data_IF_141503909355
#
_entry.id   IF_141503909355
#
_cell.length_a   1.000
_cell.length_b   1.000
_cell.length_c   1.000
_cell.angle_alpha   90.00
_cell.angle_beta   90.00
_cell.angle_gamma   90.00
#
_symmetry.space_group_name_H-M   'P 1'
#
loop_
_entity.id
_entity.type
_entity.pdbx_description
1 polymer ?
#
# COMPACT_ATOMS: atom_id res chain seq x y z
N UNK A 1 -32.40 48.29 -30.30
CA UNK A 1 -32.37 49.43 -30.50
C UNK A 1 -31.79 50.43 -29.37
N UNK A 2 -30.13 49.99 -29.40
CA UNK A 2 -29.38 50.92 -30.04
C UNK A 2 -29.23 52.31 -29.52
N UNK A 3 -28.26 53.13 -29.29
CA UNK A 3 -27.47 54.12 -28.92
C UNK A 3 -26.36 54.34 -27.90
N UNK A 4 -25.19 53.88 -28.06
CA UNK A 4 -23.87 54.73 -28.68
C UNK A 4 -23.18 55.12 -27.53
N UNK A 5 -21.82 54.92 -26.95
CA UNK A 5 -20.61 54.94 -26.25
C UNK A 5 -20.67 56.38 -26.52
N UNK A 6 -20.22 56.89 -25.50
CA UNK A 6 -18.77 57.67 -24.62
C UNK A 6 -17.97 57.99 -23.87
N UNK A 7 -15.95 57.80 -24.04
CA UNK A 7 -15.58 57.64 -22.75
C UNK A 7 -15.02 58.68 -22.34
N UNK A 8 -14.53 58.64 -20.96
CA UNK A 8 -13.31 59.77 -20.44
C UNK A 8 -12.77 59.25 -19.38
N UNK A 9 -11.34 59.24 -19.52
CA UNK A 9 -10.29 58.97 -18.87
C UNK A 9 -10.05 60.22 -17.71
N UNK A 10 -9.68 60.59 -16.95
CA UNK A 10 -8.42 61.00 -16.32
C UNK A 10 -8.21 60.99 -14.65
N UNK A 11 -6.76 59.74 -14.84
CA UNK A 11 -5.63 60.00 -13.31
C UNK A 11 -4.95 61.22 -13.98
N UNK A 12 -3.92 61.50 -12.60
CA UNK A 12 -3.47 60.97 -11.58
C UNK A 12 -3.30 61.86 -10.24
N UNK A 13 -2.82 61.29 -9.01
CA UNK A 13 -1.81 62.21 -8.42
C UNK A 13 -0.89 60.98 -7.83
N UNK A 14 0.48 61.18 -7.84
CA UNK A 14 1.83 60.36 -7.19
C UNK A 14 1.83 61.58 -5.75
N UNK A 15 2.15 60.97 -4.61
CA UNK A 15 3.47 61.37 -3.66
C UNK A 15 4.14 60.40 -2.86
N UNK A 16 5.35 60.32 -2.69
CA UNK A 16 6.76 59.88 -2.22
C UNK A 16 6.62 59.88 -1.06
N UNK A 17 7.44 58.46 -0.50
CA UNK A 17 8.41 58.94 0.22
C UNK A 17 8.39 57.33 1.49
N UNK A 18 9.96 56.33 2.18
CA UNK A 18 10.55 56.79 1.72
C UNK A 18 11.15 55.60 3.17
N UNK A 19 12.11 54.69 2.94
CA UNK A 19 12.44 53.91 4.32
C UNK A 19 13.61 55.04 5.00
N UNK A 20 14.24 54.59 6.26
CA UNK A 20 15.16 53.63 6.43
C UNK A 20 15.05 52.94 7.84
N UNK A 21 15.76 51.75 8.28
CA UNK A 21 17.10 51.59 8.23
C UNK A 21 17.56 50.09 8.88
N UNK A 22 18.85 49.72 8.83
CA UNK A 22 18.45 47.86 9.33
C UNK A 22 18.96 47.82 10.80
N UNK A 23 18.96 46.79 11.42
CA UNK A 23 19.40 46.48 12.55
C UNK A 23 19.54 44.90 12.34
N UNK A 24 21.27 44.52 13.32
CA UNK A 24 21.75 43.55 13.34
C UNK A 24 21.12 41.85 13.56
N UNK A 25 21.24 40.81 13.00
CA UNK A 25 21.87 39.56 13.60
C UNK A 25 21.37 39.15 14.83
N UNK A 26 21.07 37.58 14.87
CA UNK A 26 21.74 36.89 15.49
C UNK A 26 20.89 35.09 14.46
N UNK A 27 22.10 34.72 14.26
CA UNK A 27 21.80 32.99 13.95
C UNK A 27 22.52 32.23 14.81
N UNK A 28 21.67 31.00 15.48
CA UNK A 28 22.40 30.40 16.38
C UNK A 28 23.32 29.12 15.31
N UNK A 29 24.69 29.10 15.93
CA UNK A 29 25.09 27.80 14.49
C UNK A 29 24.83 26.54 16.01
N UNK A 30 24.14 25.46 15.54
CA UNK A 30 24.25 24.17 15.74
C UNK A 30 25.88 23.67 15.94
N UNK A 31 26.54 22.56 16.96
CA UNK A 31 27.52 22.41 17.10
C UNK A 31 27.45 21.10 16.02
N UNK A 32 28.44 21.06 15.03
CA UNK A 32 28.62 19.44 14.47
C UNK A 32 29.60 18.59 15.43
N UNK A 33 29.21 17.52 15.49
CA UNK A 33 29.65 16.88 16.46
C UNK A 33 30.00 15.28 15.76
N UNK A 34 31.48 15.76 15.11
CA UNK A 34 31.57 14.41 14.34
C UNK A 34 31.88 13.44 15.23
N UNK A 35 30.75 11.89 15.34
CA UNK A 35 31.30 11.26 16.24
C UNK A 35 31.90 9.83 14.92
N UNK A 36 33.25 9.93 14.95
CA UNK A 36 33.95 9.02 14.02
C UNK A 36 34.18 7.44 15.62
N UNK A 37 33.08 6.54 14.84
CA UNK A 37 33.25 5.27 15.36
C UNK A 37 34.44 4.36 14.64
N UNK A 38 35.62 3.99 15.14
CA UNK A 38 36.74 3.48 14.80
C UNK A 38 36.32 1.45 14.89
N UNK A 39 36.45 1.31 13.71
CA UNK A 39 36.03 -0.60 13.51
C UNK A 39 37.43 -1.03 13.33
N UNK A 40 37.74 -1.82 14.57
CA UNK A 40 39.29 -2.90 14.34
C UNK A 40 38.94 -3.70 13.49
N UNK A 41 39.69 -4.15 12.67
CA UNK A 41 40.24 -5.61 12.00
C UNK A 41 40.70 -6.21 12.59
N UNK A 42 40.32 -6.82 13.01
CA UNK A 42 41.36 -8.41 13.50
C UNK A 42 41.41 -9.26 12.21
N UNK A 43 42.73 -9.70 11.57
CA UNK A 43 43.19 -10.49 10.37
C UNK A 43 43.13 -12.31 11.22
N UNK A 44 42.03 -13.26 10.95
CA UNK A 44 42.08 -14.63 11.05
C UNK A 44 43.25 -15.28 9.88
N UNK A 45 44.75 -15.44 10.03
CA UNK A 45 45.80 -16.17 8.81
C UNK A 45 44.80 -17.70 8.86
N UNK A 46 44.54 -17.99 8.06
CA UNK A 46 44.27 -20.01 7.82
C UNK A 46 45.44 -20.29 6.57
N UNK A 47 46.29 -20.97 7.14
CA UNK A 47 47.82 -21.72 6.70
C UNK A 47 47.11 -22.58 6.00
N UNK A 48 47.80 -22.16 4.16
CA UNK A 48 48.01 -23.12 3.13
C UNK A 48 48.87 -24.05 3.23
N UNK A 49 48.14 -25.49 3.65
CA UNK A 49 48.82 -26.47 3.40
C UNK A 49 49.13 -26.87 1.90
N UNK A 50 50.66 -26.63 1.62
CA UNK A 50 50.92 -27.63 0.35
C UNK A 50 50.84 -28.78 0.11
N UNK A 51 50.29 -29.26 -0.93
CA UNK A 51 50.63 -30.56 -1.31
C UNK A 51 50.88 -31.19 -2.83
N UNK A 52 52.03 -31.58 -3.15
CA UNK A 52 52.83 -31.68 -4.65
C UNK A 52 52.46 -32.32 -5.65
N UNK A 53 52.54 -32.19 -7.18
CA UNK A 53 52.02 -32.91 -8.33
C UNK A 53 52.09 -34.31 -8.09
N UNK A 54 51.95 -34.90 -8.32
CA UNK A 54 52.36 -35.86 -9.40
C UNK A 54 51.33 -36.23 -10.17
N UNK A 55 52.06 -36.07 -11.91
CA UNK A 55 51.24 -36.79 -12.73
C UNK A 55 51.75 -38.38 -13.28
N UNK A 56 50.23 -38.75 -13.98
CA UNK A 56 50.11 -39.93 -14.75
C UNK A 56 49.16 -40.20 -15.18
N UNK A 57 49.63 -40.92 -17.15
CA UNK A 57 48.58 -40.19 -18.26
C UNK A 57 47.52 -41.46 -18.78
N UNK A 58 46.78 -41.11 -19.29
CA UNK A 58 45.76 -42.04 -20.08
C UNK A 58 44.89 -43.14 -19.30
N UNK A 59 43.87 -42.79 -19.79
CA UNK A 59 42.91 -43.64 -20.97
C UNK A 59 41.22 -43.28 -20.60
N UNK A 60 40.60 -42.91 -21.39
CA UNK A 60 39.48 -43.32 -22.21
C UNK A 60 38.28 -44.08 -20.50
N UNK A 61 37.11 -42.44 -20.81
CA UNK A 61 36.17 -43.50 -19.65
C UNK A 61 34.97 -42.16 -19.45
N UNK A 62 34.16 -42.17 -20.62
CA UNK A 62 32.74 -41.90 -20.15
C UNK A 62 32.25 -40.62 -18.89
N UNK A 63 32.03 -39.66 -19.98
CA UNK A 63 31.66 -38.36 -19.36
C UNK A 63 30.07 -38.79 -18.33
N UNK A 64 30.33 -39.10 -17.21
CA UNK A 64 29.16 -39.09 -16.69
C UNK A 64 28.66 -37.93 -15.80
N UNK A 65 27.93 -36.85 -16.14
CA UNK A 65 27.81 -36.02 -15.47
C UNK A 65 27.08 -36.19 -13.91
N UNK A 66 27.59 -35.99 -13.32
CA UNK A 66 27.37 -35.91 -12.05
C UNK A 66 25.91 -34.92 -11.60
N UNK A 67 24.82 -35.81 -10.95
CA UNK A 67 23.78 -34.63 -10.37
C UNK A 67 24.19 -33.88 -9.34
N UNK A 68 24.45 -32.71 -9.58
CA UNK A 68 24.69 -32.15 -8.36
C UNK A 68 23.09 -31.21 -7.64
N UNK A 69 22.66 -31.33 -7.41
CA UNK A 69 21.91 -30.32 -6.59
C UNK A 69 20.10 -30.28 -6.40
N UNK A 70 19.72 -31.68 -6.50
CA UNK A 70 18.42 -31.48 -6.42
C UNK A 70 18.02 -32.12 -4.85
N UNK A 71 19.15 -32.94 -4.32
CA UNK A 71 18.54 -32.77 -2.89
C UNK A 71 18.69 -31.76 -1.74
N UNK A 72 19.78 -30.91 -2.13
CA UNK A 72 19.67 -29.26 -1.08
C UNK A 72 18.66 -28.42 -1.39
N UNK A 73 18.01 -28.45 -2.73
CA UNK A 73 17.02 -27.68 -3.53
C UNK A 73 15.68 -27.90 -3.12
N UNK A 74 15.62 -29.70 -2.53
CA UNK A 74 14.32 -30.05 -2.10
C UNK A 74 14.77 -29.85 -0.35
N UNK A 75 15.76 -29.54 0.32
CA UNK A 75 15.82 -29.34 1.54
C UNK A 75 15.35 -28.46 2.01
N UNK A 76 16.04 -27.24 1.33
CA UNK A 76 15.56 -25.93 1.27
C UNK A 76 14.55 -25.52 1.28
N UNK A 77 13.52 -26.33 0.17
CA UNK A 77 12.06 -25.89 -0.16
C UNK A 77 11.22 -26.43 0.71
N UNK A 78 11.80 -27.63 1.79
CA UNK A 78 11.24 -28.02 3.17
C UNK A 78 10.97 -27.65 4.07
N UNK A 79 12.39 -26.71 4.83
CA UNK A 79 12.49 -25.93 5.70
C UNK A 79 11.66 -24.71 5.23
N UNK A 80 11.73 -23.99 3.86
CA UNK A 80 10.66 -22.78 3.97
C UNK A 80 9.33 -23.23 3.92
N UNK A 81 8.83 -24.49 3.82
CA UNK A 81 7.39 -25.06 3.96
C UNK A 81 7.36 -25.24 5.27
N UNK A 82 8.54 -25.70 6.46
CA UNK A 82 8.23 -25.86 7.73
C UNK A 82 7.68 -24.73 8.73
N UNK A 83 8.37 -23.60 8.14
CA UNK A 83 8.58 -22.20 8.77
C UNK A 83 7.05 -21.37 8.22
N UNK A 84 6.58 -21.57 7.05
CA UNK A 84 5.21 -21.16 6.44
C UNK A 84 4.61 -21.94 7.14
N UNK A 85 4.45 -23.22 7.04
CA UNK A 85 3.37 -23.32 8.29
C UNK A 85 3.33 -22.92 9.86
N UNK A 86 4.20 -23.16 10.35
CA UNK A 86 4.78 -22.30 11.79
C UNK A 86 3.83 -20.34 11.65
N UNK A 87 4.15 -20.25 10.48
CA UNK A 87 3.32 -18.91 10.58
C UNK A 87 1.68 -19.11 10.10
N UNK A 88 1.37 -20.47 9.23
CA UNK A 88 0.05 -20.41 9.82
C UNK A 88 -0.53 -20.79 11.02
N UNK A 89 -0.24 -21.23 11.90
CA UNK A 89 -0.50 -21.52 13.09
C UNK A 89 -0.78 -20.66 13.89
N UNK A 90 0.48 -19.42 13.85
CA UNK A 90 -0.16 -18.76 14.60
C UNK A 90 -0.45 -17.35 14.12
N UNK A 91 -0.75 -17.14 12.65
CA UNK A 91 -2.06 -16.57 12.27
C UNK A 91 -3.42 -17.07 12.45
N UNK A 92 -3.47 -18.79 12.75
CA UNK A 92 -4.84 -19.16 12.76
C UNK A 92 -5.44 -18.70 14.75
N UNK A 93 -4.31 -19.05 15.46
CA UNK A 93 -3.96 -18.65 17.15
C UNK A 93 -4.85 -16.99 17.40
N UNK A 94 -4.41 -16.23 15.78
CA UNK A 94 -4.68 -14.58 16.10
C UNK A 94 -6.39 -14.86 15.05
N UNK A 95 -6.86 -16.07 14.48
CA UNK A 95 -8.03 -15.40 14.08
C UNK A 95 -8.00 -15.65 12.07
N UNK A 96 -6.76 -15.58 11.66
CA UNK A 96 -6.39 -15.76 10.48
C UNK A 96 -7.19 -16.61 9.74
N UNK A 97 -7.99 -16.62 8.68
CA UNK A 97 -8.83 -17.68 8.60
C UNK A 97 -7.73 -17.65 6.86
N UNK A 98 -7.62 -16.47 5.96
CA UNK A 98 -7.19 -16.57 4.81
C UNK A 98 -5.50 -17.71 5.11
N UNK A 99 -5.39 -18.79 4.43
CA UNK A 99 -4.13 -19.73 4.29
C UNK A 99 -3.54 -18.83 3.24
N UNK A 100 -2.07 -18.09 3.30
CA UNK A 100 -1.39 -18.06 2.66
C UNK A 100 -0.47 -18.94 1.60
N UNK A 101 -0.55 -19.89 2.02
CA UNK A 101 -0.35 -20.81 1.15
C UNK A 101 -1.58 -22.62 1.09
N UNK A 102 -1.35 -23.76 -0.01
CA UNK A 102 -1.91 -24.80 0.43
C UNK A 102 -1.21 -25.92 1.62
N UNK A 103 -2.02 -26.20 2.58
CA UNK A 103 -1.55 -26.83 3.57
C UNK A 103 -0.81 -28.33 3.54
N UNK A 104 -1.24 -28.68 2.24
CA UNK A 104 -0.64 -30.08 1.76
C UNK A 104 0.65 -29.42 0.99
N UNK A 105 1.26 -28.44 1.33
CA UNK A 105 2.71 -28.07 0.59
C UNK A 105 2.43 -28.10 -1.11
N UNK A 106 3.85 -27.65 -1.90
CA UNK A 106 4.20 -28.02 -3.47
C UNK A 106 4.12 -29.27 -3.18
N UNK A 107 3.52 -30.18 -4.75
CA UNK A 107 3.81 -31.43 -4.93
C UNK A 107 5.69 -32.08 -4.82
N UNK A 108 5.41 -33.01 -3.67
CA UNK A 108 6.41 -33.55 -2.90
C UNK A 108 7.51 -34.38 -3.75
N UNK A 109 6.78 -34.70 -5.30
CA UNK A 109 7.41 -35.40 -6.32
C UNK A 109 7.15 -34.78 -7.74
N UNK A 110 8.48 -34.93 -9.06
CA UNK A 110 7.49 -34.77 -9.86
C UNK A 110 7.15 -35.68 -10.52
N UNK A 111 6.08 -35.19 -10.61
CA UNK A 111 4.61 -36.56 -11.52
C UNK A 111 5.01 -36.59 -12.80
N UNK A 112 5.71 -36.21 -13.49
CA UNK A 112 5.82 -36.52 -14.73
C UNK A 112 5.33 -34.66 -15.81
N UNK A 113 5.03 -34.77 -17.08
CA UNK A 113 5.11 -33.72 -17.95
C UNK A 113 3.05 -33.51 -17.50
N UNK A 114 2.36 -34.23 -16.76
CA UNK A 114 1.00 -34.23 -16.43
C UNK A 114 0.97 -33.75 -14.64
N UNK A 115 0.54 -32.84 -14.60
CA UNK A 115 0.69 -32.66 -12.88
C UNK A 115 -0.90 -32.99 -12.60
N UNK A 116 -1.11 -34.22 -12.41
CA UNK A 116 -2.18 -34.82 -11.63
C UNK A 116 -2.42 -34.46 -9.95
N UNK A 117 -3.23 -33.17 -10.11
CA UNK A 117 -3.77 -32.47 -8.56
C UNK A 117 -4.46 -33.56 -8.42
N UNK A 118 -4.50 -33.95 -7.18
CA UNK A 118 -5.66 -34.32 -7.06
C UNK A 118 -6.59 -33.14 -6.14
N UNK A 119 -7.59 -32.32 -6.65
CA UNK A 119 -8.18 -31.64 -5.99
C UNK A 119 -8.52 -31.87 -4.17
N UNK A 120 -8.33 -32.43 -3.55
CA UNK A 120 -8.46 -32.31 -2.11
C UNK A 120 -9.25 -30.51 -2.29
N UNK A 121 -10.27 -31.12 -0.87
CA UNK A 121 -10.40 -29.39 -0.32
C UNK A 121 -9.16 -28.74 0.69
N UNK A 122 -8.19 -29.45 1.02
CA UNK A 122 -6.90 -28.21 1.57
C UNK A 122 -6.78 -27.90 0.13
N UNK A 123 -6.16 -28.12 -1.17
CA UNK A 123 -5.23 -27.57 -2.10
C UNK A 123 -6.18 -26.50 -2.90
N UNK A 124 -7.38 -25.89 -2.75
CA UNK A 124 -8.13 -25.28 -3.31
C UNK A 124 -8.75 -24.20 -2.54
N UNK A 125 -8.39 -22.78 -2.87
CA UNK A 125 -8.56 -21.23 -2.47
C UNK A 125 -10.21 -21.80 -1.88
N UNK A 126 -10.79 -20.99 -0.56
CA UNK A 126 -11.82 -21.22 -0.35
C UNK A 126 -12.54 -20.58 -0.56
N UNK A 127 -12.11 -19.14 -0.60
CA UNK A 127 -12.71 -17.82 -1.03
C UNK A 127 -11.49 -16.81 -2.00
N UNK A 128 -11.98 -16.10 -2.71
CA UNK A 128 -11.58 -15.33 -3.65
C UNK A 128 -10.36 -14.67 -2.89
N UNK A 129 -10.44 -14.26 -1.55
CA UNK A 129 -9.75 -13.36 -0.80
C UNK A 129 -7.94 -14.29 -0.89
N UNK A 130 -8.45 -15.43 -0.38
CA UNK A 130 -7.12 -16.60 -0.44
C UNK A 130 -6.84 -16.88 -1.95
N UNK A 131 -7.52 -17.28 -2.88
CA UNK A 131 -7.06 -17.36 -4.41
C UNK A 131 -6.29 -15.90 -4.69
N UNK A 132 -6.65 -14.80 -4.01
CA UNK A 132 -5.81 -13.75 -4.59
C UNK A 132 -4.55 -13.56 -3.88
N UNK A 133 -4.32 -14.24 -2.46
CA UNK A 133 -3.03 -14.02 -1.83
C UNK A 133 -2.25 -15.44 -2.08
N UNK A 134 -3.21 -16.28 -2.98
CA UNK A 134 -2.15 -17.44 -3.22
C UNK A 134 -1.34 -17.20 -4.53
N UNK A 135 -2.12 -16.29 -5.57
CA UNK A 135 -1.78 -15.80 -6.29
C UNK A 135 -0.27 -14.93 -6.41
N UNK A 136 -0.62 -14.14 -5.22
CA UNK A 136 0.01 -12.98 -4.94
C UNK A 136 1.63 -13.05 -4.82
N UNK A 137 1.68 -14.58 -3.99
CA UNK A 137 3.15 -14.67 -3.12
C UNK A 137 3.64 -15.47 -4.20
N UNK A 138 3.18 -15.99 -5.42
CA UNK A 138 4.14 -16.14 -6.77
C UNK A 138 4.21 -15.23 -7.43
N UNK A 139 3.43 -14.58 -7.56
CA UNK A 139 3.61 -12.89 -8.14
C UNK A 139 5.02 -12.42 -7.86
N UNK A 140 4.74 -12.30 -6.32
CA UNK A 140 6.01 -11.63 -5.94
C UNK A 140 6.98 -12.12 -6.03
N UNK A 141 7.16 -13.59 -5.52
CA UNK A 141 8.16 -14.26 -5.80
C UNK A 141 8.99 -14.35 -7.02
N UNK A 142 8.11 -14.12 -8.46
CA UNK A 142 9.05 -13.93 -9.94
C UNK A 142 9.38 -12.48 -9.62
N UNK A 143 8.55 -11.51 -9.44
CA UNK A 143 8.95 -10.52 -8.90
C UNK A 143 10.50 -10.43 -8.64
N UNK A 144 10.73 -10.84 -7.07
CA UNK A 144 11.59 -10.51 -5.99
C UNK A 144 12.81 -11.57 -7.22
N UNK A 145 12.73 -12.33 -7.44
CA UNK A 145 14.10 -12.93 -8.33
C UNK A 145 14.32 -11.84 -9.38
N UNK A 146 13.10 -11.88 -10.38
CA UNK A 146 14.08 -10.72 -11.43
C UNK A 146 13.90 -9.11 -10.91
N UNK A 147 14.24 -8.74 -9.61
CA UNK A 147 14.26 -7.01 -9.30
C UNK A 147 14.65 -7.46 -7.66
N UNK A 148 15.61 -8.25 -7.31
CA UNK A 148 16.03 -8.40 -5.40
C UNK A 148 16.28 -7.38 -5.36
N UNK A 149 16.16 -7.02 -3.43
CA UNK A 149 15.71 -5.65 -2.75
C UNK A 149 17.03 -4.93 -3.01
N UNK A 150 18.04 -5.31 -3.23
CA UNK A 150 19.39 -4.85 -3.65
C UNK A 150 19.39 -3.70 -4.57
N UNK A 151 18.82 -4.42 -5.84
CA UNK A 151 18.43 -3.74 -6.71
C UNK A 151 17.58 -2.50 -6.67
N UNK A 152 16.69 -2.60 -5.65
CA UNK A 152 15.61 -1.10 -5.43
C UNK A 152 16.25 -0.10 -4.38
N UNK A 153 17.42 -0.41 -4.23
CA UNK A 153 18.59 0.78 -3.37
C UNK A 153 18.56 1.77 -3.83
N UNK A 154 18.73 1.90 -5.01
CA UNK A 154 19.10 3.17 -6.10
C UNK A 154 17.91 3.88 -6.19
N UNK A 155 17.15 3.13 -6.40
CA UNK A 155 15.75 3.47 -6.52
C UNK A 155 14.91 4.39 -5.35
N UNK A 156 15.47 3.73 -4.48
CA UNK A 156 15.07 4.27 -3.14
C UNK A 156 15.50 5.55 -2.63
N UNK A 157 17.10 5.76 -3.10
CA UNK A 157 18.20 6.42 -2.62
C UNK A 157 17.79 8.24 -3.43
N UNK A 158 17.13 7.62 -4.71
CA UNK A 158 16.69 8.44 -5.80
C UNK A 158 15.32 9.19 -5.44
N UNK A 159 14.73 8.30 -4.72
CA UNK A 159 12.86 9.25 -4.30
C UNK A 159 12.77 9.94 -3.86
N UNK A 160 11.80 10.96 -4.57
CA UNK A 160 11.21 12.23 -3.51
C UNK A 160 11.03 11.91 -1.94
N UNK A 161 11.17 12.99 -0.78
CA UNK A 161 10.27 12.51 0.00
C UNK A 161 8.77 12.03 0.05
N UNK A 162 8.31 11.13 0.89
CA UNK A 162 6.70 10.68 0.61
C UNK A 162 5.94 11.90 1.07
N UNK A 163 5.09 12.47 0.42
CA UNK A 163 3.91 13.42 1.08
C UNK A 163 2.96 12.78 2.00
N UNK A 164 2.79 13.82 2.82
CA UNK A 164 1.98 13.98 3.89
C UNK A 164 0.44 12.85 4.03
N UNK A 165 0.34 11.41 3.77
CA UNK A 165 -0.92 11.06 3.63
C UNK A 165 -1.63 11.12 4.70
N UNK A 166 -1.68 11.36 5.96
CA UNK A 166 -2.38 11.58 7.21
C UNK A 166 -2.77 12.80 7.29
N UNK A 167 -1.32 13.63 7.16
CA UNK A 167 -2.04 15.45 7.05
C UNK A 167 -2.99 15.57 6.13
N UNK A 168 -2.85 15.45 4.98
CA UNK A 168 -3.76 15.34 3.75
C UNK A 168 -5.20 15.22 4.24
N UNK A 169 -5.27 14.13 4.90
CA UNK A 169 -6.77 13.60 5.49
C UNK A 169 -7.03 14.95 6.83
N UNK A 170 -6.48 15.12 7.41
CA UNK A 170 -6.59 15.68 8.75
C UNK A 170 -6.98 16.97 7.81
N UNK A 171 -6.49 17.56 6.82
CA UNK A 171 -6.37 19.02 6.47
C UNK A 171 -7.87 19.30 5.76
N UNK A 172 -8.24 18.20 5.42
CA UNK A 172 -8.95 18.25 4.37
C UNK A 172 -10.28 18.17 5.25
N UNK A 173 -10.39 17.39 6.40
CA UNK A 173 -11.68 17.00 7.42
C UNK A 173 -11.71 18.48 8.04
N UNK A 174 -10.65 19.31 8.45
CA UNK A 174 -10.63 20.63 9.07
C UNK A 174 -10.91 21.44 8.17
N UNK A 175 -10.43 21.13 7.01
CA UNK A 175 -11.26 22.71 5.89
C UNK A 175 -12.93 22.39 5.49
N UNK A 176 -13.64 21.40 5.69
CA UNK A 176 -14.39 20.84 5.00
C UNK A 176 -15.27 20.65 6.10
N UNK A 177 -15.15 20.27 7.36
CA UNK A 177 -16.00 19.68 8.21
C UNK A 177 -16.61 18.15 7.60
N UNK A 178 -16.00 17.78 6.79
CA UNK A 178 -16.54 16.35 6.09
C UNK A 178 -15.56 15.26 6.06
N UNK A 179 -15.74 14.02 6.10
CA UNK A 179 -14.70 12.76 6.10
C UNK A 179 -13.78 13.49 4.73
N UNK A 180 -12.55 13.27 4.73
CA UNK A 180 -11.38 13.52 4.00
C UNK A 180 -12.02 12.46 3.02
N UNK A 181 -11.39 12.80 1.34
CA UNK A 181 -11.93 12.05 0.34
C UNK A 181 -10.28 10.73 0.03
N UNK A 182 -10.53 9.64 -0.02
CA UNK A 182 -9.33 8.96 -0.54
C UNK A 182 -10.13 8.77 -1.68
N UNK A 183 -9.67 9.02 -3.24
CA UNK A 183 -10.40 8.82 -4.39
C UNK A 183 -9.62 7.68 -5.29
N UNK A 184 -10.37 6.42 -5.57
CA UNK A 184 -10.15 5.32 -6.13
C UNK A 184 -9.96 5.20 -7.57
N UNK A 185 -8.76 5.20 -8.01
CA UNK A 185 -8.20 4.83 -9.73
C UNK A 185 -8.71 3.71 -10.00
N UNK A 186 -9.28 2.90 -10.10
CA UNK A 186 -9.59 1.63 -10.06
C UNK A 186 -10.18 1.04 -11.76
N UNK A 187 -10.15 0.35 -12.82
CA UNK A 187 -10.13 0.35 -13.79
C UNK A 187 -11.26 -1.02 -13.89
N UNK A 188 -10.89 -1.94 -13.00
CA UNK A 188 -12.06 -3.79 -12.70
C UNK A 188 -11.50 -3.47 -11.51
N UNK A 189 -12.75 -4.62 -11.32
CA UNK A 189 -12.92 -5.53 -9.62
C UNK A 189 -13.61 -6.68 -9.66
N UNK A 190 -13.22 -7.94 -9.50
CA UNK A 190 -13.75 -9.08 -9.07
C UNK A 190 -14.98 -9.40 -9.35
N UNK A 191 -15.67 -8.47 -8.36
CA UNK A 191 -17.16 -8.41 -8.28
C UNK A 191 -17.96 -7.30 -9.50
N UNK A 192 -17.28 -6.39 -10.20
CA UNK A 192 -17.75 -6.03 -11.30
C UNK A 192 -17.89 -6.07 -12.42
N UNK A 193 -16.73 -6.43 -12.80
CA UNK A 193 -15.70 -6.98 -13.50
C UNK A 193 -15.33 -5.22 -14.60
N UNK A 194 -15.10 -4.93 -15.61
CA UNK A 194 -14.71 -3.88 -15.92
C UNK A 194 -15.72 -2.52 -15.90
N UNK A 195 -15.40 -1.47 -15.21
CA UNK A 195 -15.70 -0.27 -14.83
C UNK A 195 -15.90 0.59 -15.20
N UNK A 196 -14.62 0.89 -16.18
CA UNK A 196 -14.58 2.03 -17.35
C UNK A 196 -13.59 1.52 -18.30
N UNK A 197 -14.33 1.35 -19.07
CA UNK A 197 -13.39 0.91 -20.90
C UNK A 197 -12.68 1.63 -21.15
N UNK A 198 -12.73 2.85 -20.91
CA UNK A 198 -11.57 4.08 -21.60
C UNK A 198 -10.39 4.47 -20.56
N UNK A 199 -9.93 3.85 -20.13
CA UNK A 199 -9.16 3.95 -18.86
C UNK A 199 -7.83 4.69 -18.89
N UNK A 200 -8.02 6.04 -18.85
CA UNK A 200 -6.60 7.09 -18.53
C UNK A 200 -6.02 6.94 -17.17
N UNK A 201 -5.47 6.56 -16.13
CA UNK A 201 -5.38 6.89 -14.52
C UNK A 201 -4.94 7.99 -14.43
N UNK A 202 -3.98 8.80 -15.76
CA UNK A 202 -3.68 10.20 -15.14
C UNK A 202 -4.57 11.19 -14.96
N UNK A 203 -5.90 11.02 -16.42
CA UNK A 203 -6.62 11.91 -16.56
C UNK A 203 -7.62 12.02 -15.37
N UNK A 204 -8.04 10.49 -14.96
CA UNK A 204 -8.91 10.32 -13.53
C UNK A 204 -8.16 10.71 -12.11
N UNK A 205 -7.08 10.85 -12.11
CA UNK A 205 -6.47 11.09 -11.26
C UNK A 205 -6.11 12.50 -10.87
N UNK A 206 -6.04 13.28 -12.03
CA UNK A 206 -6.23 14.88 -12.13
C UNK A 206 -7.53 15.29 -11.80
N UNK A 207 -8.43 14.70 -12.62
CA UNK A 207 -10.26 14.77 -12.19
C UNK A 207 -10.27 14.48 -10.89
N UNK A 208 -9.91 13.80 -10.18
CA UNK A 208 -9.95 13.72 -8.66
C UNK A 208 -9.72 14.60 -7.68
N UNK A 209 -8.58 15.20 -7.89
CA UNK A 209 -7.94 16.24 -7.50
C UNK A 209 -8.33 17.55 -7.44
N UNK A 210 -8.99 18.04 -8.93
CA UNK A 210 -9.42 19.03 -9.13
C UNK A 210 -11.09 18.37 -8.29
N UNK A 211 -11.38 17.60 -8.00
CA UNK A 211 -12.54 17.24 -7.94
C UNK A 211 -12.33 17.26 -5.56
N UNK A 212 -11.11 17.86 -6.01
CA UNK A 212 -11.15 17.37 -4.11
C UNK A 212 -10.64 16.46 -3.56
N UNK A 213 -10.35 15.62 -3.66
CA UNK A 213 -9.89 14.32 -3.52
C UNK A 213 -8.49 14.58 -2.38
N UNK A 214 -8.65 14.32 -1.24
CA UNK A 214 -7.80 14.66 -0.15
C UNK A 214 -6.48 14.08 -0.73
N UNK A 215 -6.96 12.72 -0.77
CA UNK A 215 -5.41 11.36 -1.60
C UNK A 215 -6.21 10.30 -2.04
N UNK A 216 -5.23 10.15 -3.33
CA UNK A 216 -6.18 8.99 -4.42
C UNK A 216 -5.54 7.50 -3.75
N UNK A 217 -6.19 6.45 -3.94
CA UNK A 217 -5.78 5.13 -4.22
C UNK A 217 -5.51 4.45 -5.31
N UNK A 218 -4.35 4.34 -5.58
CA UNK A 218 -4.10 3.28 -7.01
C UNK A 218 -4.26 2.05 -7.03
N UNK A 219 -5.22 1.30 -7.67
CA UNK A 219 -4.98 -0.41 -7.81
C UNK A 219 -3.90 -0.60 -8.36
N UNK A 220 -3.08 -1.43 -8.00
CA UNK A 220 -1.87 -2.05 -8.51
C UNK A 220 -1.53 -3.89 -9.32
N UNK A 221 -3.17 -3.75 -8.43
CA UNK A 221 -2.83 -5.76 -8.89
C UNK A 221 -3.60 -5.70 -10.48
N UNK A 222 -2.46 -6.57 -10.93
CA UNK A 222 -3.07 -6.67 -12.58
C UNK A 222 -3.70 -7.52 -12.89
N UNK A 223 -4.17 -9.20 -11.68
CA UNK A 223 -4.68 -10.00 -12.11
C UNK A 223 -6.04 -10.18 -12.15
N UNK A 224 -6.35 -9.19 -10.81
CA UNK A 224 -7.58 -9.09 -10.40
C UNK A 224 -8.92 -7.65 -10.53
N UNK A 225 -7.88 -6.54 -10.35
CA UNK A 225 -8.25 -5.04 -10.62
C UNK A 225 -7.92 -4.18 -12.23
N UNK A 226 -7.16 -5.49 -13.03
CA UNK A 226 -6.45 -5.11 -14.23
C UNK A 226 -5.77 -2.98 -13.54
N UNK A 227 -5.07 -3.03 -12.54
CA UNK A 227 -4.20 -2.34 -11.84
C UNK A 227 -2.83 -2.29 -12.51
N UNK A 228 -1.70 -1.41 -11.98
CA UNK A 228 -0.46 -1.78 -12.18
C UNK A 228 0.17 -0.74 -11.42
N UNK A 229 1.89 -1.20 -11.06
CA UNK A 229 2.89 0.21 -10.39
C UNK A 229 2.90 1.11 -11.26
N UNK A 230 2.85 0.29 -12.80
CA UNK A 230 3.41 1.84 -13.41
C UNK A 230 2.24 2.89 -13.64
N UNK A 231 0.95 2.56 -13.49
CA UNK A 231 -0.26 3.45 -13.23
C UNK A 231 -0.18 4.73 -11.68
N UNK A 232 0.77 3.96 -11.17
CA UNK A 232 1.12 4.47 -9.83
C UNK A 232 2.04 5.69 -9.93
N UNK A 233 2.53 5.23 -10.79
CA UNK A 233 4.15 6.03 -11.27
C UNK A 233 3.48 7.22 -12.46
N UNK A 234 3.01 6.78 -13.00
CA UNK A 234 2.47 8.03 -13.79
C UNK A 234 1.59 8.76 -13.55
N UNK A 235 1.36 8.50 -12.53
CA UNK A 235 -0.05 9.77 -11.83
C UNK A 235 1.51 10.41 -11.08
N UNK A 236 2.26 9.84 -10.38
CA UNK A 236 2.82 10.61 -9.88
C UNK A 236 3.32 11.65 -10.32
N UNK A 237 4.53 11.15 -11.58
CA UNK A 237 5.06 11.67 -13.00
C UNK A 237 4.06 13.05 -13.52
N UNK A 238 3.20 12.58 -13.31
CA UNK A 238 2.08 13.48 -14.24
C UNK A 238 1.77 14.91 -13.31
N UNK A 239 2.53 14.43 -12.08
CA UNK A 239 2.62 16.26 -11.13
C UNK A 239 1.23 16.38 -9.89
N UNK A 240 0.69 15.33 -10.32
CA UNK A 240 -0.39 15.28 -9.14
C UNK A 240 0.06 15.27 -7.55
N UNK A 241 -0.69 16.58 -7.14
CA UNK A 241 -0.20 17.06 -5.24
C UNK A 241 -0.90 15.87 -4.55
N UNK A 242 -1.81 15.28 -4.52
CA UNK A 242 -2.54 14.41 -3.29
C UNK A 242 -1.31 13.58 -3.39
N UNK A 243 -1.71 13.03 -2.23
CA UNK A 243 -0.34 11.86 -1.78
C UNK A 243 -1.52 10.71 -2.32
N UNK A 244 -0.49 9.23 -2.44
CA UNK A 244 -0.74 8.48 -3.55
C UNK A 244 -0.79 6.76 -2.23
N UNK A 245 -1.80 6.58 -2.21
CA UNK A 245 -2.12 4.81 -1.96
C UNK A 245 -2.03 4.03 -2.85
N UNK A 246 -0.59 3.08 -2.32
CA UNK A 246 -0.74 1.85 -3.61
C UNK A 246 -1.93 0.75 -2.54
N UNK A 247 -2.77 0.63 -3.40
CA UNK A 247 -3.51 -0.39 -2.81
C UNK A 247 -2.93 -1.85 -3.51
N UNK A 248 -2.93 -2.28 -2.55
CA UNK A 248 -1.89 -3.66 -3.26
C UNK A 248 -2.40 -5.02 -2.19
N UNK A 249 -2.36 -6.30 -2.33
CA UNK A 249 -2.21 -6.84 -1.60
C UNK A 249 -0.90 -7.42 -0.92
N UNK A 250 -0.51 -6.67 -0.03
CA UNK A 250 0.50 -6.62 0.39
C UNK A 250 1.21 -8.19 1.09
N UNK A 251 1.81 -8.87 0.74
CA UNK A 251 1.88 -10.05 1.98
C UNK A 251 3.76 -10.11 1.95
N UNK A 252 4.50 -9.34 1.36
CA UNK A 252 5.91 -9.66 1.77
C UNK A 252 6.16 -7.52 1.52
N UNK A 253 7.08 -7.84 2.22
CA UNK A 253 8.29 -5.93 2.42
C UNK A 253 8.72 -5.88 1.40
N UNK A 254 8.84 -6.83 0.43
CA UNK A 254 9.78 -6.31 -0.61
C UNK A 254 8.81 -4.98 -1.96
N UNK A 255 7.43 -5.50 -1.66
CA UNK A 255 6.19 -4.84 -2.33
C UNK A 255 6.19 -3.65 -1.64
N UNK A 256 6.18 -2.96 -0.48
CA UNK A 256 6.78 -1.77 0.23
C UNK A 256 7.68 -0.72 -0.58
N UNK A 257 9.00 -1.75 -0.85
CA UNK A 257 10.36 -1.14 -1.03
C UNK A 257 9.74 -0.32 -2.65
N UNK A 258 8.98 -1.32 -3.30
CA UNK A 258 8.57 -1.50 -4.63
C UNK A 258 7.81 -0.09 -4.55
N UNK A 259 6.86 -0.38 -4.36
CA UNK A 259 5.48 0.55 -4.01
C UNK A 259 6.41 2.41 -4.06
N UNK A 260 7.58 2.51 -2.54
CA UNK A 260 7.78 3.77 -2.50
C UNK A 260 8.67 4.00 -3.88
N UNK A 261 9.26 2.86 -4.35
CA UNK A 261 10.26 3.67 -5.15
C UNK A 261 9.51 4.21 -7.06
N UNK A 262 8.00 3.50 -6.92
CA UNK A 262 6.74 3.99 -8.03
C UNK A 262 6.47 5.26 -7.56
N UNK A 263 6.62 5.69 -6.09
CA UNK A 263 5.76 6.81 -5.84
C UNK A 263 5.14 7.41 -4.91
N UNK A 264 4.49 5.73 -4.23
CA UNK A 264 4.06 5.57 -2.95
C UNK A 264 4.26 6.34 -2.02
N UNK A 265 2.95 7.17 -1.27
CA UNK A 265 3.11 7.79 0.36
C UNK A 265 2.14 7.11 1.27
N UNK A 266 1.57 6.10 0.99
CA UNK A 266 1.10 5.34 1.71
C UNK A 266 1.03 3.58 1.36
N UNK A 267 0.36 3.08 2.19
CA UNK A 267 0.27 1.40 1.43
C UNK A 267 -0.55 0.41 2.51
N UNK A 268 -1.66 -0.49 1.48
CA UNK A 268 -2.27 -1.31 2.47
C UNK A 268 -1.31 -2.49 3.35
N UNK A 269 -2.13 -2.20 4.25
CA UNK A 269 -1.94 -3.66 4.86
C UNK A 269 -3.30 -4.51 5.20
N UNK A 270 -3.67 -5.52 5.08
CA UNK A 270 -5.29 -6.46 5.37
C UNK A 270 -5.08 -7.24 6.86
N UNK A 271 -5.57 -6.97 7.79
CA UNK A 271 -5.23 -7.78 9.03
C UNK A 271 -6.14 -9.25 8.60
N UNK A 272 -6.96 -9.20 8.20
CA UNK A 272 -7.54 -10.78 7.78
C UNK A 272 -6.49 -11.35 7.07
N UNK A 273 -5.12 -10.74 6.36
CA UNK A 273 -4.18 -11.84 5.68
C UNK A 273 -2.95 -11.78 6.81
N UNK A 274 -2.68 -10.27 6.91
CA UNK A 274 -1.39 -10.46 7.92
C UNK A 274 -1.47 -10.73 9.95
N UNK A 275 -0.49 -11.73 10.14
CA UNK A 275 -0.35 -11.76 11.47
C UNK A 275 0.09 -10.44 11.80
N UNK A 276 -0.34 -10.34 13.89
CA UNK A 276 0.37 -9.21 14.30
C UNK A 276 1.85 -9.20 13.85
N UNK A 277 2.38 -9.89 13.76
CA UNK A 277 4.11 -9.88 13.50
C UNK A 277 4.72 -9.20 12.28
N UNK A 278 3.84 -9.77 11.11
CA UNK A 278 4.14 -8.77 10.17
C UNK A 278 3.56 -7.69 10.07
N UNK A 279 2.35 -7.24 10.32
CA UNK A 279 2.24 -6.05 10.62
C UNK A 279 2.83 -4.94 10.72
N UNK A 280 3.07 -5.20 12.29
CA UNK A 280 3.86 -4.76 13.33
C UNK A 280 5.08 -4.38 12.43
N UNK A 281 6.06 -5.57 11.98
CA UNK A 281 7.58 -5.35 11.37
C UNK A 281 7.01 -4.04 9.71
N UNK A 282 5.86 -4.62 9.02
CA UNK A 282 5.61 -4.11 7.57
C UNK A 282 5.60 -2.17 7.60
N UNK A 283 4.58 -1.84 9.80
CA UNK A 283 4.45 -1.03 9.56
C UNK A 283 5.88 0.01 10.11
N UNK A 284 6.86 -0.70 10.38
CA UNK A 284 8.19 -0.16 11.14
C UNK A 284 8.65 0.21 9.37
N UNK A 285 9.10 -0.58 8.29
CA UNK A 285 9.57 -0.65 7.06
C UNK A 285 8.68 1.08 7.19
N UNK A 286 7.34 1.09 6.53
CA UNK A 286 6.93 1.94 6.01
C UNK A 286 7.48 3.36 6.67
N UNK A 287 7.18 3.66 8.54
CA UNK A 287 7.89 4.82 9.14
C UNK A 287 9.30 4.92 8.34
N UNK A 288 10.18 4.01 8.49
CA UNK A 288 11.40 4.10 7.88
C UNK A 288 11.28 4.83 6.40
N UNK A 289 10.60 4.43 5.61
CA UNK A 289 10.82 4.90 4.15
C UNK A 289 9.52 6.50 4.25
N UNK A 290 8.91 7.05 5.03
CA UNK A 290 8.23 7.96 5.11
C UNK A 290 6.88 7.60 4.55
N UNK A 291 6.48 6.21 4.85
CA UNK A 291 4.95 5.71 3.99
C UNK A 291 3.89 6.27 5.13
N UNK A 292 2.91 6.37 5.03
CA UNK A 292 1.81 6.02 5.98
C UNK A 292 1.29 4.60 5.83
N UNK A 293 0.56 4.35 6.76
CA UNK A 293 0.16 2.90 6.57
C UNK A 293 -1.42 2.93 6.90
N UNK A 294 -2.34 2.33 6.02
CA UNK A 294 -3.72 1.88 6.05
C UNK A 294 -4.20 0.79 6.24
N UNK A 295 -4.69 0.16 7.55
CA UNK A 295 -4.97 -1.10 8.20
C UNK A 295 -5.92 -1.12 7.90
N UNK A 296 -6.72 -2.41 7.12
CA UNK A 296 -7.26 -2.85 6.67
C UNK A 296 -8.17 -3.92 7.88
N UNK A 297 -9.77 -3.19 8.66
CA UNK A 297 -10.19 -4.40 8.87
C UNK A 297 -11.30 -4.50 9.05
N UNK A 298 -11.77 -5.68 9.13
CA UNK A 298 -13.65 -6.07 8.71
C UNK A 298 -14.19 -6.62 9.76
N UNK A 299 -13.92 -6.95 10.59
CA UNK A 299 -14.48 -7.20 12.39
C UNK A 299 -13.56 -6.90 13.93
N UNK A 300 -14.57 -6.80 14.79
CA UNK A 300 -14.37 -7.15 16.08
C UNK A 300 -12.73 -7.68 16.26
N UNK A 301 -12.76 -8.89 16.28
CA UNK A 301 -10.86 -9.29 16.77
C UNK A 301 -9.89 -8.51 15.71
N UNK A 302 -10.58 -8.84 14.43
CA UNK A 302 -8.98 -7.87 13.63
C UNK A 302 -9.11 -6.64 14.26
N UNK A 303 -9.78 -5.77 14.28
CA UNK A 303 -9.90 -4.45 15.13
C UNK A 303 -9.18 -4.45 16.18
N UNK A 304 -9.64 -5.55 17.49
CA UNK A 304 -8.85 -5.78 18.45
C UNK A 304 -7.14 -5.72 18.10
N UNK A 305 -6.75 -6.54 17.73
CA UNK A 305 -5.58 -6.90 17.38
C UNK A 305 -4.72 -5.73 16.65
N UNK A 306 -5.58 -5.18 15.71
CA UNK A 306 -4.80 -3.74 15.19
C UNK A 306 -4.85 -2.61 16.62
N UNK A 307 -5.86 -2.74 17.36
CA UNK A 307 -5.93 -1.67 18.31
C UNK A 307 -4.36 -2.34 19.33
N UNK A 308 -4.02 -2.82 19.74
CA UNK A 308 -2.98 -3.47 20.31
C UNK A 308 -1.54 -3.45 19.38
N UNK A 309 -1.61 -2.78 18.70
CA UNK A 309 -0.37 -2.40 17.56
C UNK A 309 -0.15 -1.04 17.62
N UNK A 310 1.47 -1.01 18.48
CA UNK A 310 1.91 0.50 18.35
C UNK A 310 1.87 1.05 17.40
N UNK A 311 1.73 2.48 17.35
CA UNK A 311 2.17 3.29 16.24
C UNK A 311 1.20 3.12 14.87
N UNK A 312 -0.35 2.37 15.13
CA UNK A 312 -0.72 2.93 14.43
C UNK A 312 -1.82 4.18 14.35
N UNK A 313 -2.00 4.95 12.80
CA UNK A 313 -2.75 6.15 12.50
C UNK A 313 -3.84 6.23 11.63
N UNK A 314 -3.74 5.05 10.98
CA UNK A 314 -4.80 4.89 10.02
C UNK A 314 -5.67 3.70 10.06
N UNK A 315 -6.60 3.54 10.26
CA UNK A 315 -7.43 2.60 10.06
C UNK A 315 -8.66 1.93 9.12
N UNK A 316 -8.30 1.27 8.10
CA UNK A 316 -9.59 1.48 7.10
C UNK A 316 -10.99 0.32 7.91
N UNK A 317 -11.86 0.48 7.92
CA UNK A 317 -13.28 -0.42 8.09
C UNK A 317 -13.62 -0.63 6.75
N UNK A 318 -13.24 -2.39 6.10
CA UNK A 318 -14.19 -2.36 4.81
C UNK A 318 -15.43 -3.07 5.15
N UNK A 319 -16.58 -2.23 4.27
CA UNK A 319 -17.97 -2.72 4.80
C UNK A 319 -18.33 -3.79 3.99
N UNK A 320 -17.03 -4.35 2.94
CA UNK A 320 -17.41 -5.59 1.88
C UNK A 320 -16.97 -6.97 2.80
N UNK A 321 -18.03 -7.77 3.14
CA UNK A 321 -17.44 -9.01 3.49
C UNK A 321 -16.51 -9.50 2.07
N UNK A 322 -15.70 -10.07 1.80
CA UNK A 322 -14.69 -10.74 1.05
C UNK A 322 -15.30 -12.23 0.73
N UNK A 323 -16.34 -13.14 1.59
CA UNK A 323 -16.58 -14.51 1.47
C UNK A 323 -17.80 -14.17 0.24
N UNK A 324 -18.59 -13.16 1.02
CA UNK A 324 -20.14 -12.99 0.14
C UNK A 324 -20.39 -11.88 -0.88
N UNK A 325 -19.79 -10.68 -0.56
CA UNK A 325 -19.41 -9.69 -1.38
C UNK A 325 -20.07 -8.88 -0.66
N UNK A 326 -21.54 -9.23 0.13
CA UNK A 326 -22.50 -8.15 0.79
C UNK A 326 -21.55 -7.21 1.07
N UNK A 327 -22.05 -5.73 1.41
CA UNK A 327 -21.74 -4.59 2.09
C UNK A 327 -22.67 -4.07 2.90
N UNK A 328 -22.10 -3.73 4.34
CA UNK A 328 -22.97 -3.28 5.19
C UNK A 328 -22.36 -2.20 6.10
N UNK A 329 -22.87 -1.33 5.62
CA UNK A 329 -22.55 0.37 6.30
C UNK A 329 -22.12 0.23 7.92
N UNK A 330 -23.30 -0.09 8.43
CA UNK A 330 -23.63 -0.50 9.94
C UNK A 330 -21.82 -0.93 10.73
N UNK A 331 -21.58 -2.11 10.11
CA UNK A 331 -20.44 -2.57 10.56
C UNK A 331 -19.32 -1.31 11.04
N UNK A 332 -18.98 -0.39 9.96
CA UNK A 332 -18.61 0.59 10.58
C UNK A 332 -19.05 1.43 12.41
N UNK A 333 -20.29 1.37 12.15
CA UNK A 333 -20.88 1.90 13.63
C UNK A 333 -20.70 1.03 14.56
N UNK A 334 -20.86 -0.15 14.09
CA UNK A 334 -20.59 -1.71 14.90
C UNK A 334 -19.18 -1.46 16.05
N UNK A 335 -18.55 -1.79 14.78
CA UNK A 335 -16.53 -1.43 15.42
C UNK A 335 -16.15 -0.08 16.11
N UNK A 336 -16.98 0.86 16.01
CA UNK A 336 -16.31 2.69 16.46
C UNK A 336 -17.48 2.35 17.99
N UNK A 337 -18.27 1.38 17.97
CA UNK A 337 -19.09 1.43 19.65
C UNK A 337 -17.94 1.27 20.87
N UNK A 338 -18.46 2.20 21.69
CA UNK A 338 -17.74 1.21 23.02
C UNK A 338 -16.45 1.57 23.10
N UNK A 339 -15.77 0.69 23.54
CA UNK A 339 -14.18 0.80 23.91
C UNK A 339 -13.11 1.13 22.89
N UNK A 340 -13.70 0.25 21.85
CA UNK A 340 -12.95 0.24 20.80
C UNK A 340 -12.70 1.87 20.15
N UNK A 341 -14.06 2.67 20.29
CA UNK A 341 -14.28 4.03 19.55
C UNK A 341 -13.19 5.07 20.65
N UNK A 342 -13.50 4.46 22.15
CA UNK A 342 -13.01 5.45 23.34
C UNK A 342 -11.51 5.24 22.85
N UNK A 343 -10.43 3.99 22.74
CA UNK A 343 -9.06 4.04 22.23
C UNK A 343 -8.77 4.64 21.56
N UNK A 344 -9.58 4.45 20.09
CA UNK A 344 -9.61 5.21 18.50
C UNK A 344 -9.18 6.74 18.87
N UNK A 345 -10.20 7.19 19.41
CA UNK A 345 -9.95 8.79 19.89
C UNK A 345 -8.96 9.19 20.98
N UNK A 346 -8.46 8.21 21.71
CA UNK A 346 -7.66 8.43 22.71
C UNK A 346 -6.05 8.42 21.55
N UNK A 347 -5.95 7.48 21.06
CA UNK A 347 -4.76 7.23 19.85
C UNK A 347 -4.76 8.01 18.94
N UNK A 348 -5.46 9.38 18.62
CA UNK A 348 -5.99 10.04 18.07
C UNK A 348 -6.11 9.26 15.81
N UNK A 349 -6.18 8.17 15.87
CA UNK A 349 -6.21 7.34 14.90
C UNK A 349 -7.57 7.51 14.30
N UNK A 350 -7.01 8.05 12.74
CA UNK A 350 -8.15 8.45 11.48
C UNK A 350 -8.45 6.68 11.08
N UNK A 351 -9.96 6.92 11.05
CA UNK A 351 -11.03 5.88 10.70
C UNK A 351 -11.18 6.29 9.30
N UNK A 352 -10.86 5.10 8.20
CA UNK A 352 -11.32 5.85 7.01
C UNK A 352 -12.50 4.17 6.86
N UNK A 353 -13.77 4.92 6.56
CA UNK A 353 -14.86 4.32 6.15
C UNK A 353 -14.52 3.65 4.22
N UNK A 354 -14.59 2.17 4.66
CA UNK A 354 -14.38 1.81 3.03
C UNK A 354 -15.46 1.23 2.57
N UNK A 355 -15.72 1.07 1.27
CA UNK A 355 -17.35 0.37 0.52
C UNK A 355 -18.24 0.67 0.95
N UNK A 356 -19.16 0.90 0.24
CA UNK A 356 -20.77 0.97 0.64
C UNK A 356 -21.41 2.37 0.38
N UNK A 357 -20.23 3.39 0.01
CA UNK A 357 -20.66 4.91 0.30
C UNK A 357 -21.16 5.35 -1.41
N UNK A 358 -22.39 6.04 -1.41
CA UNK A 358 -22.82 5.79 -2.77
C UNK A 358 -23.94 7.38 -2.85
N UNK A 359 -24.07 7.95 -1.61
CA UNK A 359 -24.73 8.98 -0.89
C UNK A 359 -24.40 9.83 -0.25
N UNK A 360 -24.74 10.94 -0.03
CA UNK A 360 -24.24 11.77 0.79
C UNK A 360 -25.03 11.14 2.48
N UNK A 361 -26.34 10.50 2.32
CA UNK A 361 -26.44 9.82 3.45
C UNK A 361 -25.85 9.25 3.97
N UNK A 362 -25.06 7.93 3.34
CA UNK A 362 -23.77 7.20 3.29
C UNK A 362 -22.96 7.58 3.97
N UNK A 363 -22.56 9.01 3.62
CA UNK A 363 -21.44 9.81 4.40
C UNK A 363 -22.06 10.45 5.76
N UNK A 364 -23.01 10.92 5.53
CA UNK A 364 -23.50 11.73 7.16
C UNK A 364 -23.08 10.36 7.93
N UNK A 365 -24.04 8.97 7.52
CA UNK A 365 -24.03 7.66 8.21
C UNK A 365 -22.25 7.91 9.31
N UNK A 366 -21.44 7.51 8.09
CA UNK A 366 -20.60 7.08 8.63
C UNK A 366 -19.41 8.25 9.72
N UNK A 367 -20.06 9.12 8.96
CA UNK A 367 -19.24 10.53 9.74
C UNK A 367 -19.71 10.60 11.47
N UNK A 368 -21.04 10.41 11.59
CA UNK A 368 -21.68 10.42 12.74
C UNK A 368 -21.27 9.37 13.94
N UNK A 369 -20.88 8.11 12.99
CA UNK A 369 -20.22 7.13 13.73
C UNK A 369 -18.57 7.49 13.86
N UNK A 370 -18.14 8.67 13.64
CA UNK A 370 -16.35 9.18 14.32
C UNK A 370 -15.54 8.71 12.84
N UNK A 371 -15.75 8.72 12.06
CA UNK A 371 -15.04 8.22 10.54
C UNK A 371 -14.58 10.24 10.33
N UNK A 372 -13.41 9.82 10.07
CA UNK A 372 -12.73 11.09 9.59
C UNK A 372 -12.00 11.48 7.94
N UNK A 373 -12.54 10.05 7.48
CA UNK A 373 -11.66 9.79 6.14
C UNK A 373 -12.71 8.74 5.09
N UNK A 374 -12.98 8.65 4.07
CA UNK A 374 -13.55 7.72 3.45
C UNK A 374 -12.64 7.05 1.92
N UNK A 375 -12.58 6.04 1.52
CA UNK A 375 -12.28 5.44 0.50
C UNK A 375 -13.48 5.28 -0.50
N UNK A 376 -13.11 5.78 -1.39
CA UNK A 376 -14.33 5.87 -2.39
C UNK A 376 -14.21 5.04 -4.13
N UNK A 377 -14.52 4.62 -4.39
CA UNK A 377 -13.97 4.39 -6.29
C UNK A 377 -15.79 4.06 -7.13
N UNK A 378 -16.74 3.35 -7.11
CA UNK A 378 -17.17 2.89 -7.46
C UNK A 378 -18.38 3.48 -8.13
N UNK A 379 -18.54 4.88 -7.13
CA UNK A 379 -19.77 5.47 -6.78
C UNK A 379 -19.15 6.51 -8.03
N UNK A 380 -18.24 6.73 -7.73
CA UNK A 380 -17.06 8.18 -8.90
C UNK A 380 -16.36 7.69 -10.11
N UNK A 381 -15.84 6.39 -10.04
CA UNK A 381 -15.38 6.12 -11.48
C UNK A 381 -16.24 5.87 -12.49
N UNK A 382 -17.53 5.10 -12.42
CA UNK A 382 -18.49 5.75 -13.28
C UNK A 382 -19.65 6.53 -13.90
N UNK A 383 -18.62 7.77 -13.51
CA UNK A 383 -19.07 9.11 -13.50
C UNK A 383 -18.19 9.84 -15.19
N UNK A 384 -19.52 10.52 -15.87
CA UNK A 384 -18.59 10.89 -17.10
C UNK A 384 -17.17 11.84 -17.05
N UNK A 385 -18.26 12.38 -15.98
CA UNK A 385 -17.16 13.61 -15.22
C UNK A 385 -17.08 13.26 -13.54
N UNK A 386 -15.92 13.16 -13.21
CA UNK A 386 -15.35 12.21 -11.62
C UNK A 386 -15.31 13.29 -10.68
N UNK A 387 -15.46 14.49 -11.31
CA UNK A 387 -15.25 15.58 -10.54
C UNK A 387 -16.88 16.19 -10.05
N UNK A 388 -18.16 15.85 -10.67
CA UNK A 388 -19.47 16.16 -10.62
C UNK A 388 -19.79 15.02 -9.89
N UNK A 389 -19.37 13.83 -10.14
CA UNK A 389 -19.51 12.58 -8.97
C UNK A 389 -19.31 13.00 -7.70
N UNK A 390 -17.99 13.18 -7.52
CA UNK A 390 -17.71 13.82 -5.92
C UNK A 390 -18.14 14.52 -5.16
N UNK A 391 -18.79 16.09 -6.34
CA UNK A 391 -20.00 16.89 -5.54
C UNK A 391 -21.46 15.88 -5.15
N UNK A 392 -21.83 15.07 -6.09
CA UNK A 392 -23.20 14.58 -5.93
C UNK A 392 -22.93 13.47 -4.87
N UNK A 393 -21.85 12.87 -4.61
CA UNK A 393 -21.42 11.88 -3.27
C UNK A 393 -21.44 12.51 -2.18
N UNK A 394 -21.27 14.20 -1.87
CA UNK A 394 -20.80 14.73 -0.84
C UNK A 394 -22.05 15.97 -0.39
N UNK A 395 -22.85 15.83 -1.83
CA UNK A 395 -24.23 16.42 -1.48
C UNK A 395 -23.73 18.37 -1.71
N UNK A 396 -22.06 18.65 -1.80
CA UNK A 396 -21.66 20.04 -2.06
C UNK A 396 -20.08 19.76 -2.42
N UNK A 397 -19.58 20.96 -3.04
CA UNK A 397 -18.70 21.21 -3.47
C UNK A 397 -17.63 20.60 -2.19
N UNK A 398 -16.60 20.00 -1.97
CA UNK A 398 -15.25 20.03 -1.46
C UNK A 398 -14.11 20.09 -2.19
N UNK A 399 -13.91 20.82 -3.39
CA UNK A 399 -12.58 21.26 -3.66
C UNK A 399 -11.99 22.61 -3.01
N UNK A 400 -10.70 22.49 -3.58
CA UNK A 400 -9.64 23.34 -3.16
C UNK A 400 -9.91 25.29 -3.58
#
# INVERSE_FOLDING_TARGET
>A
MESVMSVRAAAPRVSFRAAPSQAHRHVPKFPTSRCSIFIPRAPMAYRRGSIRAQQSESKDGSATLSPVNESEGNALKIKEWEVGNFQDEVAASQGIRIRRRPPTGPPLHYVGPFEFRIENEGNTPRNILEEIIWNKDKEVARMKERRPVYMLKKGLESAPPARDFVGALKASNLRTGLPGLIAEVKKASPSRGVLRETFDPVEIAQAYEKGGAACLSVLTDEKYFQGSFENLEAIRNAGVKCPLLCKEFIVDAWQIYYARIKGADAVLLIAAVLPDLDIRYMTKICKMLGLATLIEVHNEREMDRVLGIEGVELIGINNRDLETFEVDISNTKKLLEGKRGQMIREKDIIVVGESGLFTPDDIAYVQESGVRAVLVGESIVKKSDPAKGITELFGKDISL
#
